data_IF_055353328884
#
_entry.id   IF_055353328884
#
_cell.length_a   1.000
_cell.length_b   1.000
_cell.length_c   1.000
_cell.angle_alpha   90.00
_cell.angle_beta   90.00
_cell.angle_gamma   90.00
#
_symmetry.space_group_name_H-M   'P 1'
#
loop_
_entity.id
_entity.type
_entity.pdbx_description
1 polymer ?
#
# COMPACT_ATOMS: atom_id res chain seq x y z
N UNK A 1 -15.41 -6.35 -4.73
CA UNK A 1 -14.86 -5.21 -4.71
C UNK A 1 -13.57 -5.39 -5.63
N UNK A 2 -13.36 -4.19 -6.65
CA UNK A 2 -12.58 -4.03 -7.86
C UNK A 2 -11.25 -3.45 -7.78
N UNK A 3 -10.32 -3.70 -7.96
CA UNK A 3 -8.85 -3.07 -7.82
C UNK A 3 -8.13 -3.08 -8.90
N UNK A 4 -6.74 -2.15 -9.41
CA UNK A 4 -5.78 -2.70 -10.05
C UNK A 4 -4.80 -1.63 -9.70
N UNK A 5 -3.77 -2.39 -10.16
CA UNK A 5 -1.85 -2.24 -9.06
C UNK A 5 -2.00 -1.02 -10.45
N UNK A 6 -1.07 -0.08 -10.43
CA UNK A 6 -0.61 0.89 -10.78
C UNK A 6 0.95 1.39 -10.35
N UNK A 7 1.55 0.17 -9.46
CA UNK A 7 2.99 0.35 -9.12
C UNK A 7 2.47 -0.07 -7.85
N UNK A 8 3.93 -1.39 -7.64
CA UNK A 8 4.41 -2.22 -6.35
C UNK A 8 5.71 -2.58 -6.31
N UNK A 9 6.73 -1.55 -6.33
CA UNK A 9 8.04 -1.33 -6.17
C UNK A 9 7.81 -0.98 -4.82
N UNK A 10 8.93 -1.09 -3.81
CA UNK A 10 9.38 -0.03 -2.98
C UNK A 10 10.67 0.89 -2.92
N UNK A 11 10.61 1.70 -2.23
CA UNK A 11 11.58 2.37 -1.84
C UNK A 11 12.03 3.36 -2.97
N UNK A 12 12.04 2.93 -4.22
CA UNK A 12 12.33 3.89 -5.26
C UNK A 12 11.92 3.19 -6.84
N UNK A 13 11.69 3.62 -7.87
CA UNK A 13 10.75 3.68 -8.43
C UNK A 13 12.20 2.88 -9.74
N UNK A 14 12.15 1.52 -10.21
CA UNK A 14 12.75 0.65 -11.03
C UNK A 14 12.68 0.64 -12.26
N UNK A 15 12.62 1.27 -12.93
CA UNK A 15 11.52 0.57 -14.44
C UNK A 15 13.43 0.38 -15.24
N UNK A 16 13.03 -1.00 -16.18
CA UNK A 16 14.30 -2.00 -16.95
C UNK A 16 13.53 -3.35 -17.63
N UNK A 17 14.47 -3.44 -17.60
CA UNK A 17 14.35 -4.90 -18.56
C UNK A 17 14.50 -6.10 -17.83
N UNK A 18 14.84 -5.84 -16.23
CA UNK A 18 14.48 -7.15 -15.53
C UNK A 18 13.62 -7.08 -14.09
N UNK A 19 12.49 -5.87 -14.62
CA UNK A 19 11.18 -5.65 -13.78
C UNK A 19 10.39 -5.51 -14.50
N UNK A 20 10.14 -5.80 -15.92
CA UNK A 20 9.32 -5.52 -17.23
C UNK A 20 8.10 -6.32 -16.61
N UNK A 21 7.93 -7.50 -16.39
CA UNK A 21 6.84 -8.26 -15.79
C UNK A 21 5.75 -7.94 -14.99
N UNK A 22 6.65 -7.05 -13.82
CA UNK A 22 5.67 -6.83 -12.53
C UNK A 22 5.96 -5.24 -12.42
N UNK A 23 6.29 -4.56 -13.21
CA UNK A 23 6.76 -3.18 -13.10
C UNK A 23 7.57 -2.46 -12.64
N UNK A 24 7.51 -0.73 -12.84
CA UNK A 24 9.19 -0.33 -12.34
C UNK A 24 8.39 0.79 -11.18
N UNK A 25 7.03 0.98 -11.53
CA UNK A 25 6.35 1.95 -10.53
C UNK A 25 6.38 1.86 -9.13
N UNK A 26 6.71 2.46 -8.22
CA UNK A 26 6.21 2.55 -6.77
C UNK A 26 4.93 2.78 -6.66
N UNK A 27 4.95 1.99 -5.38
CA UNK A 27 3.38 1.89 -4.39
C UNK A 27 2.06 2.50 -5.19
N UNK A 28 1.42 1.87 -5.75
CA UNK A 28 -0.12 2.78 -6.00
C UNK A 28 -1.50 1.51 -6.37
N UNK A 29 -2.29 1.45 -5.90
CA UNK A 29 -3.34 1.13 -6.18
C UNK A 29 -4.75 1.26 -5.73
N UNK A 30 -5.49 1.07 -7.62
CA UNK A 30 -6.76 1.80 -7.02
C UNK A 30 -7.35 0.74 -7.00
N UNK A 31 -8.68 1.40 -6.34
CA UNK A 31 -10.34 0.06 -5.62
C UNK A 31 -11.24 0.76 -5.93
N UNK A 32 -12.30 0.33 -6.83
CA UNK A 32 -13.18 0.41 -6.35
C UNK A 32 -14.49 -0.49 -6.04
N UNK A 33 -14.65 0.26 -4.68
CA UNK A 33 -15.86 -0.77 -3.65
C UNK A 33 -16.89 -0.56 -4.27
N UNK A 34 -18.40 -1.54 -4.54
CA UNK A 34 -19.47 -1.27 -5.07
C UNK A 34 -20.11 -0.45 -4.52
N UNK A 35 -20.49 1.11 -5.32
CA UNK A 35 -21.54 2.34 -4.91
C UNK A 35 -20.40 3.26 -4.19
N UNK A 36 -18.90 2.63 -4.46
CA UNK A 36 -18.46 4.12 -3.79
C UNK A 36 -17.48 4.97 -4.92
N UNK A 37 -16.57 5.75 -4.86
CA UNK A 37 -15.98 6.60 -6.00
C UNK A 37 -14.72 6.04 -5.58
N UNK A 38 -13.79 6.46 -6.11
CA UNK A 38 -12.36 5.94 -6.65
C UNK A 38 -11.99 6.12 -5.06
N UNK A 39 -10.95 5.06 -4.68
CA UNK A 39 -10.04 4.76 -3.36
C UNK A 39 -8.72 4.39 -4.02
N UNK A 40 -7.77 5.48 -3.59
CA UNK A 40 -6.22 5.38 -4.19
C UNK A 40 -5.38 4.57 -2.82
N UNK A 41 -4.96 3.61 -2.67
CA UNK A 41 -3.59 3.58 -1.79
C UNK A 41 -2.39 3.82 -1.87
N UNK A 42 -2.03 4.74 -1.78
CA UNK A 42 -0.84 5.37 -1.71
C UNK A 42 -0.42 6.28 -2.84
N UNK A 43 0.65 7.00 -2.99
CA UNK A 43 0.99 7.74 -3.99
C UNK A 43 2.58 8.00 -4.50
N UNK A 44 2.45 6.51 -4.73
CA UNK A 44 3.75 6.37 -5.72
C UNK A 44 3.80 6.89 -7.39
N UNK A 45 5.00 6.69 -7.50
CA UNK A 45 4.94 6.44 -9.20
C UNK A 45 4.19 6.45 -9.96
N UNK A 46 3.29 5.28 -9.70
CA UNK A 46 2.25 4.84 -10.25
C UNK A 46 0.96 5.53 -10.87
N UNK A 47 1.00 6.16 -9.71
CA UNK A 47 -0.21 7.58 -9.73
C UNK A 47 -0.55 8.65 -10.58
N UNK A 48 0.73 8.52 -11.11
CA UNK A 48 0.73 9.62 -12.26
C UNK A 48 -0.55 8.35 -13.41
N UNK A 49 -0.14 7.46 -14.30
CA UNK A 49 -0.96 6.70 -14.90
C UNK A 49 -2.52 6.58 -14.53
N UNK A 50 -2.83 6.68 -13.29
CA UNK A 50 -4.09 6.39 -12.98
C UNK A 50 -4.74 8.11 -12.56
N UNK A 51 -3.88 9.42 -12.88
CA UNK A 51 -4.36 10.55 -12.75
C UNK A 51 -4.91 10.54 -14.10
N UNK A 52 -4.26 10.56 -14.93
CA UNK A 52 -4.44 10.25 -16.68
C UNK A 52 -5.89 9.98 -16.94
N UNK A 53 -5.92 8.61 -16.25
CA UNK A 53 -7.36 7.64 -16.72
C UNK A 53 -8.64 7.99 -16.08
N UNK A 54 -8.48 8.63 -14.78
CA UNK A 54 -9.31 9.13 -13.98
C UNK A 54 -10.30 10.28 -14.47
N UNK A 55 -9.01 11.50 -14.74
CA UNK A 55 -9.58 12.30 -15.57
C UNK A 55 -9.99 12.42 -17.48
N UNK A 56 -9.95 11.83 -17.49
CA UNK A 56 -10.93 10.86 -18.63
C UNK A 56 -11.70 10.42 -18.32
N UNK A 57 -11.80 9.75 -17.55
CA UNK A 57 -13.32 9.04 -16.86
C UNK A 57 -14.22 10.62 -16.29
N UNK A 58 -13.78 11.31 -16.01
CA UNK A 58 -14.65 12.74 -15.62
C UNK A 58 -14.75 12.46 -13.88
N UNK A 59 -13.64 11.69 -13.16
CA UNK A 59 -13.42 11.56 -11.89
C UNK A 59 -13.89 12.70 -11.18
N UNK A 60 -14.36 13.34 -9.88
CA UNK A 60 -14.05 14.67 -9.69
C UNK A 60 -14.00 14.58 -7.84
N UNK A 61 -14.32 13.25 -7.52
CA UNK A 61 -14.38 13.13 -6.14
C UNK A 61 -13.10 11.70 -5.57
N UNK A 62 -12.51 11.79 -4.99
CA UNK A 62 -11.53 10.60 -5.04
C UNK A 62 -10.93 10.78 -3.35
N UNK A 63 -10.45 9.71 -3.16
CA UNK A 63 -10.32 9.02 -1.86
C UNK A 63 -9.00 8.40 -2.05
N UNK A 64 -8.15 9.42 -1.31
CA UNK A 64 -6.37 8.72 -0.94
C UNK A 64 -6.08 8.43 0.12
N UNK A 65 -5.46 6.95 0.41
CA UNK A 65 -5.17 6.42 1.30
C UNK A 65 -3.59 6.24 1.34
N UNK A 66 -3.11 7.22 2.44
CA UNK A 66 -1.60 7.22 2.54
C UNK A 66 -0.92 6.58 4.01
N UNK A 67 -0.32 5.01 3.71
CA UNK A 67 0.06 4.68 4.93
C UNK A 67 1.26 5.23 5.17
N UNK A 68 2.05 5.70 4.79
CA UNK A 68 3.14 6.88 5.71
C UNK A 68 3.70 7.79 4.23
N UNK A 69 4.48 8.26 4.90
CA UNK A 69 5.21 9.53 3.80
C UNK A 69 6.47 9.45 3.72
N UNK A 70 6.76 8.11 3.41
CA UNK A 70 8.27 8.35 2.34
C UNK A 70 8.13 8.07 1.21
N UNK A 71 9.35 8.74 0.35
CA UNK A 71 8.91 9.17 -0.49
C UNK A 71 8.28 8.52 -2.00
N UNK A 72 8.37 7.55 -1.88
CA UNK A 72 8.46 6.34 -3.06
C UNK A 72 6.78 6.02 -2.68
N UNK A 73 5.98 5.98 -1.40
CA UNK A 73 4.67 6.42 -1.06
C UNK A 73 4.05 7.49 -1.52
N UNK A 74 4.50 8.95 -1.31
CA UNK A 74 4.08 10.56 -1.79
C UNK A 74 5.21 10.87 -3.30
N UNK A 75 5.65 10.13 -3.61
CA UNK A 75 6.50 11.14 -4.68
C UNK A 75 5.78 11.55 -6.58
N UNK A 76 4.78 10.70 -6.43
CA UNK A 76 3.70 10.71 -7.80
C UNK A 76 2.72 11.66 -7.27
N UNK A 77 2.12 12.46 -5.84
CA UNK A 77 1.26 12.92 -5.73
C UNK A 77 1.28 14.22 -6.84
N UNK A 78 2.74 14.92 -7.18
CA UNK A 78 2.35 16.41 -8.19
C UNK A 78 2.55 16.15 -9.04
N UNK A 79 2.66 14.63 -9.97
CA UNK A 79 2.30 14.15 -10.78
C UNK A 79 0.23 13.78 -11.17
N UNK A 80 -0.21 13.80 -10.28
CA UNK A 80 -1.11 13.38 -10.41
C UNK A 80 -2.61 14.12 -11.08
N UNK A 81 -2.71 14.00 -12.45
CA UNK A 81 -3.22 14.93 -13.33
C UNK A 81 -4.79 15.87 -12.46
N UNK A 82 -5.40 14.85 -11.37
CA UNK A 82 -5.95 15.50 -10.93
C UNK A 82 -6.73 16.73 -9.91
N UNK A 83 -5.21 16.73 -9.07
CA UNK A 83 -4.61 17.98 -8.13
C UNK A 83 -4.89 19.11 -8.77
N UNK A 84 -4.45 18.92 -9.90
CA UNK A 84 -4.80 20.35 -10.89
C UNK A 84 -5.71 20.91 -11.51
N UNK A 85 -6.48 20.14 -11.25
CA UNK A 85 -8.33 20.84 -11.59
C UNK A 85 -8.86 20.91 -10.51
N UNK A 86 -9.46 22.33 -10.51
CA UNK A 86 -10.46 22.85 -9.92
C UNK A 86 -11.69 22.42 -9.59
N UNK A 87 -11.93 21.69 -10.26
CA UNK A 87 -13.13 20.59 -10.01
C UNK A 87 -13.69 19.37 -9.12
N UNK A 88 -11.74 19.15 -8.76
CA UNK A 88 -11.83 17.88 -8.38
C UNK A 88 -11.56 18.36 -6.42
N UNK A 89 -12.10 17.68 -5.78
CA UNK A 89 -11.93 17.05 -4.27
C UNK A 89 -11.51 15.76 -4.09
N UNK A 90 -10.39 15.84 -3.48
CA UNK A 90 -9.54 14.89 -2.90
C UNK A 90 -9.41 14.94 -1.32
N UNK A 91 -9.75 13.73 -0.76
CA UNK A 91 -9.90 13.34 0.70
C UNK A 91 -8.83 12.65 0.96
N UNK A 92 -7.60 12.96 1.77
CA UNK A 92 -6.38 12.53 2.11
C UNK A 92 -6.61 11.82 3.39
N UNK A 93 -5.96 10.00 3.67
CA UNK A 93 -6.02 9.56 5.08
C UNK A 93 -4.54 9.69 5.11
N UNK A 94 -4.13 9.16 6.77
CA UNK A 94 -2.94 9.30 6.97
C UNK A 94 -2.33 9.60 8.08
N UNK A 95 -1.25 8.70 8.64
CA UNK A 95 -1.54 8.79 9.99
C UNK A 95 -0.88 9.84 10.67
N UNK A 96 -1.52 10.13 11.82
CA UNK A 96 -1.57 11.10 12.88
C UNK A 96 0.51 11.26 13.27
N UNK A 97 0.87 12.27 13.56
CA UNK A 97 2.04 12.56 13.62
C UNK A 97 1.60 13.96 15.20
N UNK A 98 2.65 13.80 16.47
CA UNK A 98 2.68 14.63 17.36
C UNK A 98 3.51 15.57 16.79
N UNK A 99 4.19 15.83 15.48
CA UNK A 99 4.93 16.81 15.65
C UNK A 99 3.90 18.15 14.51
N UNK A 100 3.82 17.25 13.81
CA UNK A 100 3.43 18.48 12.78
C UNK A 100 1.78 17.56 11.93
N UNK A 101 0.64 18.49 11.39
CA UNK A 101 -0.43 18.09 10.73
C UNK A 101 0.05 17.25 9.61
N UNK A 102 -0.95 16.48 8.78
CA UNK A 102 -0.68 15.36 7.53
C UNK A 102 -0.28 16.68 6.61
N UNK A 103 -1.18 18.08 6.33
CA UNK A 103 -1.42 18.30 5.44
C UNK A 103 0.46 19.39 5.40
N UNK A 104 0.99 19.55 6.66
CA UNK A 104 2.56 20.52 6.92
C UNK A 104 3.29 19.06 6.55
N UNK A 105 2.98 17.76 6.88
CA UNK A 105 4.27 16.96 6.80
C UNK A 105 4.23 16.76 4.80
N UNK A 106 2.60 16.35 3.76
CA UNK A 106 2.91 16.36 2.86
C UNK A 106 3.67 17.63 2.43
N UNK A 107 3.58 18.92 2.69
CA UNK A 107 3.70 20.38 2.31
C UNK A 107 5.49 20.36 2.00
N UNK A 108 5.94 19.63 3.28
CA UNK A 108 7.68 19.46 3.53
C UNK A 108 7.90 19.04 1.74
N UNK A 109 7.19 17.94 1.32
CA UNK A 109 7.94 17.28 -0.21
C UNK A 109 6.98 18.46 -1.39
N UNK A 110 5.86 18.92 -1.29
CA UNK A 110 5.17 19.40 -2.22
C UNK A 110 6.14 20.89 -2.06
N UNK A 111 6.58 21.62 -1.94
CA UNK A 111 7.89 23.02 -1.81
C UNK A 111 8.55 23.21 -2.65
N UNK A 112 9.07 23.97 -2.72
CA UNK A 112 10.71 24.88 -3.42
C UNK A 112 11.23 24.10 -2.10
N UNK A 113 12.53 23.64 -2.23
CA UNK A 113 13.48 23.05 -3.75
C UNK A 113 12.92 22.11 -4.23
N UNK A 114 11.98 20.94 -3.55
CA UNK A 114 12.04 19.64 -3.75
C UNK A 114 10.65 19.68 -4.91
N UNK A 115 9.93 20.24 -4.96
CA UNK A 115 9.00 20.87 -5.65
C UNK A 115 8.31 22.45 -6.20
N UNK A 116 8.25 22.62 -7.54
CA UNK A 116 8.60 24.05 -8.18
C UNK A 116 7.65 24.68 -7.40
N UNK A 117 6.43 23.99 -6.95
CA UNK A 117 5.16 24.88 -6.63
C UNK A 117 4.52 24.65 -5.09
N UNK A 118 3.99 25.39 -3.89
CA UNK A 118 3.46 24.67 -3.00
C UNK A 118 2.16 24.34 -2.98
N UNK A 119 2.20 23.74 -2.09
CA UNK A 119 0.59 22.40 -1.75
C UNK A 119 -0.81 23.49 -1.47
N UNK A 120 -0.68 24.74 -1.32
CA UNK A 120 -1.11 26.07 -1.55
C UNK A 120 -1.80 26.25 -2.31
N UNK A 121 -0.81 25.56 -3.51
CA UNK A 121 -1.31 26.60 -4.65
C UNK A 121 -1.86 25.53 -5.49
N UNK A 122 -1.96 24.60 -5.24
CA UNK A 122 -2.93 23.64 -6.07
C UNK A 122 -4.50 23.72 -6.55
N UNK A 123 -5.07 23.81 -7.47
CA UNK A 123 -6.54 24.34 -7.46
C UNK A 123 -7.00 23.63 -6.98
N UNK A 124 -7.23 22.10 -7.11
CA UNK A 124 -8.00 20.86 -6.26
C UNK A 124 -8.89 21.31 -4.76
N UNK A 125 -9.82 21.50 -4.12
CA UNK A 125 -10.28 21.17 -2.76
C UNK A 125 -9.47 19.66 -2.26
N UNK A 126 -8.56 20.00 -1.39
CA UNK A 126 -7.65 19.30 -0.51
C UNK A 126 -8.56 19.10 0.93
N UNK A 127 -8.68 17.84 1.52
CA UNK A 127 -9.08 17.81 2.73
C UNK A 127 -8.19 16.81 3.53
N UNK A 128 -7.90 17.13 4.62
CA UNK A 128 -6.84 15.87 5.37
C UNK A 128 -7.66 15.38 6.74
N UNK A 129 -7.47 14.00 7.14
CA UNK A 129 -7.57 13.03 7.93
C UNK A 129 -7.19 12.07 8.53
N UNK A 130 -7.14 12.09 9.91
CA UNK A 130 -6.03 11.18 10.63
C UNK A 130 -7.04 10.25 10.29
N UNK A 131 -5.75 8.88 9.95
CA UNK A 131 -6.19 7.69 10.09
C UNK A 131 -5.26 6.23 10.91
N UNK A 132 -4.90 7.19 11.78
CA UNK A 132 -4.78 6.50 13.10
C UNK A 132 -5.19 5.71 14.28
N UNK A 133 -5.40 4.52 14.30
CA UNK A 133 -6.56 3.60 14.95
C UNK A 133 -7.92 4.16 14.88
N UNK A 134 -8.07 4.25 13.53
CA UNK A 134 -9.43 4.79 12.91
C UNK A 134 -10.65 3.95 12.61
N UNK A 135 -11.66 4.28 12.31
CA UNK A 135 -12.63 3.51 10.96
C UNK A 135 -13.84 4.68 11.08
N UNK A 136 -13.95 4.51 9.72
CA UNK A 136 -14.57 5.52 9.05
C UNK A 136 -15.73 4.83 8.16
N UNK A 137 -16.82 5.63 7.02
CA UNK A 137 -17.05 5.22 6.07
C UNK A 137 -16.93 5.88 5.13
N UNK A 138 -16.79 5.63 3.68
CA UNK A 138 -17.26 6.11 2.48
C UNK A 138 -18.77 5.25 1.68
N UNK A 139 -18.91 6.42 1.11
CA UNK A 139 -20.31 5.24 0.37
C UNK A 139 -20.88 4.04 0.71
N UNK A 140 -20.82 3.35 2.22
CA UNK A 140 -20.97 2.69 2.60
C UNK A 140 -20.02 1.47 2.47
N UNK A 141 -18.91 1.44 2.30
CA UNK A 141 -18.04 0.58 2.35
C UNK A 141 -16.82 1.23 3.78
N UNK A 142 -16.79 0.02 4.26
CA UNK A 142 -16.19 0.59 5.88
C UNK A 142 -14.48 0.42 5.76
N UNK A 143 -13.91 1.38 6.38
CA UNK A 143 -12.60 1.53 7.04
C UNK A 143 -12.04 1.19 7.86
N UNK A 144 -11.05 0.80 8.00
CA UNK A 144 -10.62 0.09 9.35
C UNK A 144 -8.89 0.57 9.32
N UNK A 145 -8.19 1.20 9.91
CA UNK A 145 -6.40 1.65 10.27
C UNK A 145 -5.93 1.20 11.74
N UNK A 146 -4.41 0.74 12.01
CA UNK A 146 -3.53 0.79 12.56
C UNK A 146 -2.88 0.88 12.76
N UNK A 147 -2.05 1.19 13.80
CA UNK A 147 -0.39 1.57 13.67
C UNK A 147 -0.03 -0.02 12.80
N UNK A 148 1.41 -0.07 12.42
CA UNK A 148 1.89 -1.14 12.06
C UNK A 148 3.54 -0.68 12.30
N UNK A 149 4.54 -1.96 12.31
CA UNK A 149 5.41 -1.83 12.75
C UNK A 149 6.39 -1.11 11.26
N UNK A 150 6.85 0.29 10.71
CA UNK A 150 7.53 0.50 10.10
C UNK A 150 8.30 1.70 10.66
N UNK A 151 9.64 1.98 10.40
CA UNK A 151 10.25 3.33 10.91
C UNK A 151 9.35 4.68 10.43
N UNK A 152 9.31 5.31 11.27
CA UNK A 152 7.94 6.45 11.39
C UNK A 152 6.25 6.06 11.19
N UNK A 153 5.81 6.91 11.74
CA UNK A 153 4.54 7.08 11.65
C UNK A 153 3.61 5.79 10.72
N UNK A 154 3.24 4.87 10.32
CA UNK A 154 2.95 4.33 9.40
C UNK A 154 1.40 3.50 10.09
N UNK A 155 0.48 3.34 9.43
CA UNK A 155 -0.65 2.77 9.44
C UNK A 155 -1.09 1.23 8.28
N UNK A 156 -1.51 0.46 8.92
CA UNK A 156 -1.84 -0.70 7.52
C UNK A 156 -3.88 -0.08 7.49
N UNK A 157 -4.33 -0.66 6.50
CA UNK A 157 -5.78 -0.72 6.11
C UNK A 157 -6.66 -1.84 5.78
N UNK A 158 -7.52 -1.56 6.42
CA UNK A 158 -8.88 -2.65 5.99
C UNK A 158 -9.94 -2.15 5.60
N UNK A 159 -10.21 -2.86 4.76
CA UNK A 159 -11.22 -2.09 3.63
C UNK A 159 -12.56 -2.74 3.55
N UNK A 160 -13.58 -2.90 3.91
CA UNK A 160 -14.91 -3.88 4.05
C UNK A 160 -16.11 -3.40 3.21
N UNK A 161 -16.48 -4.11 2.34
CA UNK A 161 -17.34 -4.21 1.19
C UNK A 161 -18.58 -4.91 0.89
N UNK A 162 -19.58 -5.30 1.06
CA UNK A 162 -20.38 -6.25 0.88
C UNK A 162 -19.93 -7.39 1.08
N UNK A 163 -19.34 -7.76 2.78
CA UNK A 163 -18.71 -9.01 3.34
C UNK A 163 -18.05 -9.36 2.30
N UNK A 164 -16.93 -8.49 1.95
CA UNK A 164 -15.49 -9.20 0.86
C UNK A 164 -14.61 -8.35 1.98
N UNK A 165 -13.68 -8.61 2.34
CA UNK A 165 -12.69 -7.84 3.06
C UNK A 165 -11.06 -8.12 2.17
N UNK A 166 -10.60 -6.63 2.26
CA UNK A 166 -9.13 -6.71 1.47
C UNK A 166 -8.45 -5.81 2.28
N UNK A 167 -7.49 -6.27 3.39
CA UNK A 167 -6.34 -5.81 3.66
C UNK A 167 -5.08 -5.16 3.46
N UNK A 168 -4.22 -4.46 3.66
CA UNK A 168 -3.36 -3.61 2.67
C UNK A 168 -2.36 -3.67 4.30
N UNK A 169 -0.91 -3.99 3.78
CA UNK A 169 -0.30 -3.84 4.74
C UNK A 169 1.20 -3.87 4.39
N UNK A 170 1.73 -2.49 3.55
CA UNK A 170 2.82 -2.25 2.81
C UNK A 170 3.69 -2.18 3.95
N UNK A 171 5.10 -1.83 3.73
CA UNK A 171 6.07 -1.62 5.13
C UNK A 171 5.78 -2.19 5.96
N UNK A 172 5.85 -3.08 6.09
CA UNK A 172 5.75 -4.29 7.95
C UNK A 172 6.44 -5.18 8.14
N UNK A 173 7.04 -5.20 9.20
CA UNK A 173 7.96 -5.93 9.63
C UNK A 173 7.40 -6.89 10.65
N UNK A 174 6.28 -7.40 10.86
CA UNK A 174 5.43 -8.24 11.93
C UNK A 174 5.98 -9.11 12.87
N UNK A 175 7.49 -9.52 12.42
CA UNK A 175 8.29 -10.54 12.60
C UNK A 175 9.17 -9.23 14.22
N UNK A 176 9.32 -8.47 13.85
CA UNK A 176 9.81 -7.28 15.01
C UNK A 176 9.69 -7.67 16.04
N UNK A 177 10.31 -8.18 16.59
CA UNK A 177 9.76 -8.10 18.28
C UNK A 177 8.31 -9.55 18.69
N UNK A 178 8.17 -9.52 18.22
CA UNK A 178 7.19 -10.97 17.86
C UNK A 178 7.34 -12.35 17.48
N UNK A 179 7.41 -13.99 17.82
CA UNK A 179 7.23 -14.99 17.14
C UNK A 179 5.84 -14.84 16.68
N UNK A 180 6.08 -15.18 15.04
CA UNK A 180 4.80 -15.13 14.30
C UNK A 180 4.45 -16.55 14.70
N UNK A 181 4.87 -17.68 14.71
CA UNK A 181 4.39 -19.11 15.19
C UNK A 181 3.82 -19.52 16.82
N UNK A 182 4.29 -18.41 18.04
CA UNK A 182 4.49 -19.14 19.49
C UNK A 182 3.13 -17.41 20.12
N UNK A 183 3.43 -16.35 19.33
CA UNK A 183 3.45 -15.50 19.99
C UNK A 183 1.02 -15.44 19.60
N UNK A 184 0.74 -14.42 20.86
CA UNK A 184 -0.86 -14.12 21.03
C UNK A 184 -0.90 -13.43 19.48
N UNK A 185 -2.09 -13.55 18.66
CA UNK A 185 -2.59 -13.21 17.43
C UNK A 185 -2.30 -11.13 17.93
N UNK A 186 -2.96 -10.80 19.38
CA UNK A 186 -3.35 -9.75 19.95
C UNK A 186 -1.31 -9.06 20.05
N UNK A 187 -0.33 -9.65 19.87
CA UNK A 187 0.66 -8.77 19.92
C UNK A 187 1.42 -8.78 18.95
N UNK A 188 0.75 -9.38 17.55
CA UNK A 188 1.50 -9.21 16.36
C UNK A 188 0.89 -7.96 15.75
N UNK A 189 2.06 -7.05 15.24
CA UNK A 189 1.56 -5.90 14.31
C UNK A 189 0.56 -6.26 13.47
N UNK A 190 -0.18 -5.76 12.99
CA UNK A 190 -1.02 -5.63 11.69
C UNK A 190 -2.40 -7.19 11.63
N UNK A 191 -2.25 -7.94 12.73
CA UNK A 191 -2.75 -8.82 12.88
C UNK A 191 -4.58 -8.64 12.37
N UNK A 192 -4.77 -7.68 13.53
CA UNK A 192 -6.42 -7.22 13.34
C UNK A 192 -7.14 -7.12 12.22
N UNK A 193 -6.22 -6.02 11.12
CA UNK A 193 -6.48 -5.90 9.95
C UNK A 193 -6.24 -7.29 9.01
N UNK A 194 -5.61 -7.94 9.21
CA UNK A 194 -5.15 -8.99 7.79
C UNK A 194 -6.28 -10.45 8.39
N UNK A 195 -6.99 -10.33 9.65
CA UNK A 195 -7.47 -11.44 10.06
C UNK A 195 -8.65 -12.06 9.05
N UNK A 196 -8.73 -12.90 8.55
CA UNK A 196 -9.59 -13.75 7.70
C UNK A 196 -10.28 -12.48 6.42
N UNK A 197 -8.84 -11.68 5.88
CA UNK A 197 -9.13 -11.17 4.34
C UNK A 197 -9.38 -12.11 3.64
N UNK A 198 -10.32 -11.87 2.14
CA UNK A 198 -10.05 -12.32 1.17
C UNK A 198 -9.09 -11.70 0.42
N UNK A 199 -8.51 -11.02 0.28
CA UNK A 199 -7.00 -10.58 -0.22
C UNK A 199 -6.38 -9.99 1.19
N UNK A 200 -5.05 -10.26 1.02
CA UNK A 200 -4.38 -9.37 1.59
C UNK A 200 -2.96 -8.76 0.51
N UNK A 201 -2.38 -7.47 0.64
CA UNK A 201 -1.70 -7.30 -0.15
C UNK A 201 -0.84 -7.01 1.06
N UNK A 202 0.57 -7.27 0.97
CA UNK A 202 1.23 -7.34 2.06
C UNK A 202 2.86 -7.28 1.67
N UNK A 203 4.16 -6.86 2.37
CA UNK A 203 5.08 -6.34 2.06
C UNK A 203 5.96 -7.59 1.67
N UNK A 204 7.00 -7.64 1.03
CA UNK A 204 7.46 -9.16 0.87
C UNK A 204 8.97 -8.66 0.10
N UNK A 205 9.71 -7.41 0.74
CA UNK A 205 10.47 -6.79 0.03
C UNK A 205 12.08 -8.02 0.32
N UNK A 206 12.33 -8.91 1.39
CA UNK A 206 13.67 -9.36 1.30
C UNK A 206 13.88 -11.16 1.22
N UNK A 207 14.32 -11.41 0.56
CA UNK A 207 14.53 -13.20 1.05
C UNK A 207 15.07 -13.11 2.68
N UNK A 208 15.26 -14.25 3.55
CA UNK A 208 15.80 -14.47 4.41
C UNK A 208 17.24 -14.21 4.69
N UNK A 209 18.14 -14.40 4.00
CA UNK A 209 19.11 -14.14 3.56
C UNK A 209 19.44 -12.03 3.92
N UNK A 210 18.85 -11.94 2.55
CA UNK A 210 18.60 -10.45 2.77
C UNK A 210 18.68 -9.44 4.35
N UNK A 211 17.36 -10.37 5.15
CA UNK A 211 17.07 -9.50 6.24
C UNK A 211 17.82 -9.52 7.48
N UNK A 212 19.14 -10.63 7.67
CA UNK A 212 19.96 -10.78 8.29
C UNK A 212 20.67 -9.40 8.58
N UNK A 213 21.04 -8.53 7.82
CA UNK A 213 21.34 -7.13 7.78
C UNK A 213 20.59 -6.12 7.60
N UNK A 214 19.05 -6.33 7.85
CA UNK A 214 18.31 -5.64 7.38
C UNK A 214 17.02 -5.62 8.58
N UNK A 215 17.39 -6.17 9.72
CA UNK A 215 16.51 -6.34 10.79
C UNK A 215 16.51 -4.78 11.27
N UNK A 216 14.77 -4.35 11.56
CA UNK A 216 14.30 -2.90 11.68
C UNK A 216 14.39 -1.79 10.46
N UNK A 217 14.66 -2.23 9.54
CA UNK A 217 13.87 -1.81 8.42
C UNK A 217 12.55 -1.54 7.93
N UNK A 218 11.93 -2.30 8.71
CA UNK A 218 10.36 -1.89 8.42
C UNK A 218 9.64 -3.00 7.63
N UNK A 219 9.91 -4.44 6.62
CA UNK A 219 10.26 -4.66 6.18
C UNK A 219 10.32 -6.09 6.13
N UNK A 220 9.24 -7.34 5.02
CA UNK A 220 9.17 -8.84 5.59
C UNK A 220 10.02 -9.44 4.93
N UNK A 221 10.05 -10.69 5.20
CA UNK A 221 10.70 -11.83 4.22
C UNK A 221 10.13 -12.72 3.59
N UNK A 222 9.80 -13.79 2.92
CA UNK A 222 9.20 -14.84 2.40
C UNK A 222 8.55 -15.09 3.39
N UNK A 223 9.84 -15.67 4.48
CA UNK A 223 9.43 -16.85 5.78
C UNK A 223 8.08 -16.01 6.45
N UNK A 224 8.47 -14.41 7.07
CA UNK A 224 6.96 -13.48 7.34
C UNK A 224 6.05 -13.72 6.73
N UNK A 225 6.14 -13.14 5.81
CA UNK A 225 4.71 -13.35 4.91
C UNK A 225 4.23 -14.42 4.87
N UNK A 226 4.71 -15.47 4.50
CA UNK A 226 4.10 -16.80 4.47
C UNK A 226 2.73 -17.55 5.99
N UNK A 227 4.17 -17.12 7.31
CA UNK A 227 3.48 -17.25 8.53
C UNK A 227 2.64 -16.38 9.34
N UNK A 228 3.06 -15.47 8.45
CA UNK A 228 1.82 -14.16 8.94
C UNK A 228 0.69 -14.24 8.41
N UNK A 229 0.22 -14.94 6.87
CA UNK A 229 -1.11 -15.00 5.92
C UNK A 229 -1.16 -16.68 6.66
N UNK A 230 -0.59 -17.18 7.05
CA UNK A 230 -1.07 -18.67 7.69
C UNK A 230 -1.72 -18.39 8.71
N UNK A 231 -0.94 -17.66 10.05
CA UNK A 231 -1.93 -17.17 10.93
C UNK A 231 -2.82 -15.87 11.22
N UNK A 232 -2.87 -15.53 10.40
CA UNK A 232 -4.27 -14.71 9.68
C UNK A 232 -5.42 -15.03 9.24
N UNK A 233 -5.15 -16.28 9.07
CA UNK A 233 -6.26 -17.27 7.80
C UNK A 233 -6.74 -16.50 6.59
N UNK A 234 -5.87 -15.89 5.89
CA UNK A 234 -5.94 -15.01 4.38
C UNK A 234 -6.29 -16.35 3.79
N UNK A 235 -7.33 -15.39 2.78
CA UNK A 235 -7.69 -16.59 1.68
C UNK A 235 -6.67 -16.65 0.34
N UNK A 236 -6.44 -15.35 0.31
CA UNK A 236 -5.39 -14.84 -0.86
C UNK A 236 -4.14 -14.06 -0.55
N UNK A 237 -2.73 -13.96 -0.78
CA UNK A 237 -1.95 -13.27 -0.49
C UNK A 237 -1.40 -12.31 -2.34
N UNK A 238 -0.90 -10.86 -2.00
CA UNK A 238 -0.58 -10.29 -2.84
C UNK A 238 0.85 -10.04 -2.19
N UNK A 239 2.00 -10.71 -2.73
CA UNK A 239 3.31 -9.87 -2.67
C UNK A 239 3.48 -8.77 -3.66
N UNK A 240 3.82 -7.75 -2.54
CA UNK A 240 3.91 -6.26 -3.05
C UNK A 240 5.36 -5.98 -2.30
N UNK A 241 5.48 -4.63 -2.53
CA UNK A 241 6.66 -3.62 -2.12
C UNK A 241 7.84 -4.39 -2.38
N UNK A 242 7.88 -4.44 -3.95
CA UNK A 242 9.24 -5.47 -4.21
C UNK A 242 10.28 -4.84 -4.22
N UNK A 243 11.65 -5.17 -3.58
CA UNK A 243 12.70 -4.45 -3.51
C UNK A 243 13.59 -4.13 -5.16
N UNK A 244 13.97 -3.12 -5.08
CA UNK A 244 14.67 -1.99 -5.98
C UNK A 244 15.57 -3.03 -6.99
N UNK A 245 15.95 -3.71 -5.80
CA UNK A 245 17.06 -4.51 -6.81
C UNK A 245 16.72 -5.74 -7.13
N UNK A 246 15.94 -6.51 -7.39
CA UNK A 246 15.05 -7.41 -7.30
C UNK A 246 14.56 -7.61 -9.09
N UNK A 247 14.85 -8.84 -9.53
CA UNK A 247 14.94 -9.04 -10.92
C UNK A 247 13.22 -9.50 -10.73
N UNK A 248 12.70 -9.61 -12.02
CA UNK A 248 11.03 -10.58 -12.06
C UNK A 248 11.36 -12.16 -12.18
N UNK A 249 12.64 -12.57 -12.43
CA UNK A 249 12.56 -13.77 -11.63
C UNK A 249 12.92 -14.11 -10.43
N UNK A 250 13.46 -13.67 -9.83
CA UNK A 250 13.71 -13.30 -8.54
C UNK A 250 12.45 -13.65 -7.72
N UNK A 251 11.51 -12.32 -7.74
CA UNK A 251 10.21 -12.36 -7.60
C UNK A 251 9.06 -13.47 -7.70
N UNK A 252 9.46 -14.44 -8.64
CA UNK A 252 9.05 -15.89 -8.97
C UNK A 252 9.86 -17.09 -7.89
N UNK A 253 10.93 -16.53 -7.95
CA UNK A 253 11.32 -17.54 -7.05
C UNK A 253 10.77 -17.34 -5.72
N UNK A 254 10.58 -15.93 -4.92
CA UNK A 254 10.36 -15.58 -3.90
C UNK A 254 8.88 -16.00 -3.85
N UNK A 255 8.14 -15.59 -4.77
CA UNK A 255 6.68 -16.48 -4.58
C UNK A 255 6.87 -17.83 -4.51
N UNK A 256 7.73 -18.65 -5.11
CA UNK A 256 7.86 -19.95 -4.78
C UNK A 256 7.93 -20.69 -3.47
N UNK A 257 8.98 -19.68 -2.95
CA UNK A 257 9.30 -20.15 -1.57
C UNK A 257 8.11 -19.62 -0.99
N UNK A 258 7.47 -18.67 -0.46
CA UNK A 258 5.99 -18.15 -0.41
C UNK A 258 5.43 -20.07 -0.45
N UNK A 259 4.90 -19.98 -1.73
CA UNK A 259 3.67 -20.75 -1.35
C UNK A 259 4.24 -22.14 -1.03
N UNK A 260 5.77 -22.63 -0.96
CA UNK A 260 5.81 -23.95 0.09
C UNK A 260 6.25 -23.75 1.41
N UNK A 261 6.18 -22.53 1.69
CA UNK A 261 6.87 -22.32 3.74
C UNK A 261 4.56 -22.14 3.69
N UNK A 262 4.39 -21.30 3.10
CA UNK A 262 2.59 -21.25 3.36
C UNK A 262 1.56 -22.80 3.17
N UNK A 263 2.24 -23.64 2.16
CA UNK A 263 1.88 -24.93 2.08
C UNK A 263 0.14 -24.82 1.95
N UNK A 264 0.19 -23.77 0.36
CA UNK A 264 -0.90 -24.01 0.03
C UNK A 264 -0.95 -24.22 -1.67
N UNK A 265 -1.75 -24.20 -2.50
CA UNK A 265 -2.33 -23.54 -3.68
C UNK A 265 -1.56 -22.73 -4.29
N UNK A 266 -1.01 -22.66 -5.26
CA UNK A 266 0.40 -21.60 -6.22
C UNK A 266 -1.09 -20.49 -6.16
N UNK A 267 -2.32 -20.36 -6.95
CA UNK A 267 -3.32 -19.55 -7.05
C UNK A 267 -3.59 -18.84 -5.84
N UNK A 268 -3.70 -19.12 -4.69
CA UNK A 268 -3.76 -18.36 -3.32
C UNK A 268 -2.26 -17.40 -3.39
N UNK A 269 -1.47 -17.48 -4.00
CA UNK A 269 -0.10 -16.38 -3.63
C UNK A 269 0.04 -15.59 -4.87
N UNK A 270 0.16 -14.48 -5.06
CA UNK A 270 0.46 -13.66 -6.26
C UNK A 270 1.61 -12.57 -6.67
N UNK A 271 2.45 -12.33 -7.42
CA UNK A 271 3.29 -11.32 -7.02
C UNK A 271 2.25 -10.11 -7.54
N UNK A 272 2.26 -9.52 -6.59
CA UNK A 272 1.64 -7.64 -7.45
C UNK A 272 2.45 -7.57 -9.02
N UNK A 273 1.86 -7.36 -9.67
CA UNK A 273 1.85 -6.66 -11.11
C UNK A 273 0.92 -5.54 -11.39
N UNK A 274 1.84 -4.52 -12.19
CA UNK A 274 1.19 -3.57 -12.70
C UNK A 274 0.55 -3.86 -13.73
N UNK A 275 -0.81 -3.52 -13.78
CA UNK A 275 -1.75 -3.16 -14.68
C UNK A 275 -2.59 -4.40 -14.33
N UNK A 276 -2.08 -5.43 -13.24
CA UNK A 276 -3.19 -6.30 -12.85
C UNK A 276 -4.47 -5.87 -12.30
N UNK A 277 -5.39 -6.79 -12.23
CA UNK A 277 -6.69 -6.94 -11.75
C UNK A 277 -6.94 -7.47 -10.45
N UNK A 278 -7.59 -6.65 -9.05
CA UNK A 278 -7.19 -7.49 -8.15
C UNK A 278 -8.95 -7.64 -7.89
N UNK A 279 -9.73 -8.98 -7.68
CA UNK A 279 -10.93 -8.96 -7.44
C UNK A 279 -10.89 -9.72 -6.11
N UNK A 280 -12.10 -8.94 -5.49
CA UNK A 280 -12.04 -9.20 -3.70
C UNK A 280 -13.36 -9.54 -3.48
#
# INVERSE_FOLDING_TARGET
>A
MRGKIWGSRGSIASPGQDTKRYGGNTSCIELRPPGCDVVILDAGTGIRELGVRLVREGAERMFLLLTHLHVDHLEGLGMFEPIWRKQTELHIWGPASPVASLEQRIATYFSPPLFPVHLSEVPATIEYHDASESEWRIDGARFSSNAIIHPGPTVGYRIESKGRVLAYLTDHEPALGADLATDSSDWISGFALAHRADVLIHDCQFTPQEYEHRLGWGHSTTEHVARFAEKAEVDRLLLFHHDPMHSDDQLDDMRSDVVARWGVDGDRCTVAAEGAEIVV
#
